data_IF_142506103769
#
_entry.id   IF_142506103769
#
_cell.length_a   1.000
_cell.length_b   1.000
_cell.length_c   1.000
_cell.angle_alpha   90.00
_cell.angle_beta   90.00
_cell.angle_gamma   90.00
#
_symmetry.space_group_name_H-M   'P 1'
#
loop_
_entity.id
_entity.type
_entity.pdbx_description
1 polymer ?
#
# COMPACT_ATOMS: atom_id res chain seq x y z
N UNK A 1 -1.85 6.93 6.76
CA UNK A 1 -1.96 6.82 5.67
C UNK A 1 -0.99 7.15 4.63
N UNK A 2 0.56 7.73 4.74
CA UNK A 2 1.10 8.17 3.79
C UNK A 2 2.09 7.30 2.99
N UNK A 3 2.34 6.70 3.31
CA UNK A 3 3.22 5.58 2.74
C UNK A 3 2.84 4.90 1.72
N UNK A 4 1.45 5.03 1.09
CA UNK A 4 1.11 3.96 -0.09
C UNK A 4 1.36 5.29 -1.40
N UNK A 5 1.39 6.34 -1.19
CA UNK A 5 1.67 7.33 -2.22
C UNK A 5 3.43 7.48 -2.71
N UNK A 6 4.14 6.54 -1.65
CA UNK A 6 5.25 6.18 -2.13
C UNK A 6 5.45 5.62 -2.70
N UNK A 7 5.19 3.82 -2.44
CA UNK A 7 4.99 2.60 -3.12
C UNK A 7 4.62 2.94 -4.66
N UNK A 8 3.21 3.61 -4.77
CA UNK A 8 3.00 3.93 -6.00
C UNK A 8 3.78 4.91 -7.06
N UNK A 9 4.91 5.67 -6.40
CA UNK A 9 5.55 6.78 -6.87
C UNK A 9 7.02 5.60 -7.59
N UNK A 10 7.15 4.69 -6.62
CA UNK A 10 8.50 3.57 -6.93
C UNK A 10 7.98 2.58 -7.87
N UNK A 11 6.57 2.24 -7.85
CA UNK A 11 5.93 1.49 -9.09
C UNK A 11 5.30 1.95 -10.67
N UNK A 12 5.61 3.05 -10.05
CA UNK A 12 5.07 4.38 -11.83
C UNK A 12 5.96 3.56 -12.84
N UNK A 13 6.97 4.06 -13.16
CA UNK A 13 7.95 3.75 -13.97
C UNK A 13 8.41 2.22 -14.65
N UNK A 14 8.26 1.27 -13.80
CA UNK A 14 7.63 -0.18 -14.25
C UNK A 14 6.07 -0.42 -14.71
N UNK A 15 5.06 0.53 -15.36
CA UNK A 15 3.91 0.18 -15.79
C UNK A 15 2.92 -0.85 -15.62
N UNK A 16 2.65 -1.85 -17.01
CA UNK A 16 2.13 -2.93 -16.65
C UNK A 16 2.79 -4.48 -16.61
N UNK A 17 4.11 -3.85 -16.71
CA UNK A 17 5.22 -5.39 -16.38
C UNK A 17 5.32 -5.56 -15.04
N UNK A 18 5.18 -4.15 -14.22
CA UNK A 18 5.19 -4.46 -13.01
C UNK A 18 6.79 -4.60 -11.67
N UNK A 19 7.05 -4.96 -10.79
CA UNK A 19 8.21 -5.38 -10.33
C UNK A 19 7.46 -6.69 -9.09
N UNK A 20 8.43 -7.56 -9.63
CA UNK A 20 8.57 -8.67 -8.01
C UNK A 20 9.16 -7.77 -6.92
N UNK A 21 8.89 -9.26 -5.69
CA UNK A 21 8.70 -8.24 -4.37
C UNK A 21 10.50 -7.82 -4.35
N UNK A 22 10.67 -8.87 -4.64
CA UNK A 22 12.62 -8.58 -3.98
C UNK A 22 13.15 -7.25 -4.85
N UNK A 23 12.78 -7.01 -6.23
CA UNK A 23 12.98 -5.21 -6.70
C UNK A 23 12.29 -4.50 -6.19
N UNK A 24 10.98 -4.41 -5.82
CA UNK A 24 9.80 -3.70 -5.41
C UNK A 24 10.21 -2.91 -4.16
N UNK A 25 10.89 -4.10 -3.23
CA UNK A 25 10.75 -3.69 -1.61
C UNK A 25 11.89 -3.23 -1.27
N UNK A 26 13.04 -2.76 -1.28
CA UNK A 26 14.40 -1.98 -1.05
C UNK A 26 14.02 -0.98 -1.41
N UNK A 27 13.72 -0.72 -2.46
CA UNK A 27 12.97 1.15 -3.18
C UNK A 27 11.77 1.66 -2.21
N UNK A 28 11.39 0.49 -1.97
CA UNK A 28 9.64 0.79 -1.06
C UNK A 28 10.00 1.50 -0.05
N UNK A 29 11.12 0.70 0.49
CA UNK A 29 11.39 0.68 2.24
C UNK A 29 11.68 2.18 2.14
N UNK A 30 13.38 2.74 1.37
CA UNK A 30 13.80 4.16 1.18
C UNK A 30 12.80 4.85 1.23
N UNK A 31 12.26 4.95 0.64
CA UNK A 31 11.35 6.04 0.15
C UNK A 31 10.60 6.45 0.93
N UNK A 32 9.91 5.45 1.81
CA UNK A 32 8.97 5.26 3.12
C UNK A 32 9.37 5.56 4.23
N UNK A 33 10.33 5.09 4.76
CA UNK A 33 11.42 5.00 5.75
C UNK A 33 11.19 6.17 6.96
N UNK A 34 11.26 7.84 6.48
CA UNK A 34 11.09 8.65 7.48
C UNK A 34 9.54 9.04 7.93
N UNK A 35 8.55 8.29 7.40
CA UNK A 35 7.21 8.13 7.38
C UNK A 35 7.25 7.40 8.98
N UNK A 36 6.11 8.01 9.41
CA UNK A 36 6.22 7.35 10.96
C UNK A 36 5.38 5.86 10.82
N UNK A 37 5.61 4.71 12.05
CA UNK A 37 5.09 3.39 12.13
C UNK A 37 3.90 3.93 13.02
N UNK A 38 2.61 3.75 12.69
CA UNK A 38 1.74 3.29 13.60
C UNK A 38 1.13 1.80 13.62
N UNK A 39 1.14 1.48 14.91
CA UNK A 39 0.28 -0.08 14.98
C UNK A 39 -1.02 0.03 14.84
N UNK A 40 -1.55 -0.98 14.19
CA UNK A 40 -2.69 -1.74 13.73
C UNK A 40 -3.46 -2.11 15.10
N UNK A 41 -4.67 -1.78 15.77
CA UNK A 41 -4.87 -2.57 16.97
C UNK A 41 -6.20 -2.97 16.77
N UNK A 42 -7.11 -4.47 16.66
CA UNK A 42 -8.46 -4.61 16.89
C UNK A 42 -8.66 -5.22 17.82
N UNK A 43 -9.88 -6.07 17.84
CA UNK A 43 -10.28 -7.29 18.51
C UNK A 43 -10.70 -8.57 17.15
N UNK A 44 -10.83 -9.68 17.72
CA UNK A 44 -11.33 -10.52 17.05
C UNK A 44 -12.67 -10.30 16.49
N UNK A 45 -12.62 -10.61 15.06
CA UNK A 45 -13.71 -10.00 13.98
C UNK A 45 -13.85 -8.85 13.50
N UNK A 46 -12.32 -7.93 13.80
CA UNK A 46 -12.19 -6.68 13.33
C UNK A 46 -11.74 -7.02 11.81
N UNK A 47 -11.64 -6.02 10.97
CA UNK A 47 -11.53 -6.16 9.40
C UNK A 47 -10.60 -4.60 8.52
N UNK A 48 -9.51 -5.30 9.15
CA UNK A 48 -8.64 -4.04 8.42
C UNK A 48 -8.75 -3.84 6.40
N UNK A 49 -9.54 -2.88 6.13
CA UNK A 49 -9.60 -2.87 4.62
C UNK A 49 -8.14 -2.01 3.86
N UNK A 50 -6.77 -2.60 3.57
CA UNK A 50 -5.76 -1.49 3.06
C UNK A 50 -6.19 -1.36 1.99
N UNK A 51 -5.59 -0.14 0.95
CA UNK A 51 -5.00 -0.23 -0.06
C UNK A 51 -3.83 -0.93 -0.49
N UNK A 52 -3.98 -1.40 -1.62
CA UNK A 52 -3.16 -2.51 -2.07
C UNK A 52 -1.31 -1.85 -2.33
N UNK A 53 -1.16 -0.62 -2.25
CA UNK A 53 0.16 -0.17 -2.06
C UNK A 53 0.42 0.65 -0.37
N UNK A 54 -0.41 -0.59 0.35
CA UNK A 54 -0.04 0.20 1.82
C UNK A 54 1.21 -0.31 2.16
N UNK A 55 2.25 0.14 2.54
CA UNK A 55 3.66 -0.20 3.43
C UNK A 55 3.21 -0.94 4.61
N UNK A 56 3.18 -2.10 4.74
CA UNK A 56 2.88 -2.77 6.42
C UNK A 56 3.65 -3.51 6.21
N UNK A 57 3.68 -4.22 7.79
CA UNK A 57 4.86 -5.55 7.94
C UNK A 57 4.06 -6.04 9.30
N UNK A 58 3.94 -7.58 9.43
CA UNK A 58 3.26 -7.87 10.63
C UNK A 58 4.14 -7.63 11.87
N UNK A 59 3.37 -7.10 13.11
CA UNK A 59 4.26 -7.34 14.32
C UNK A 59 4.80 -8.07 14.50
N UNK A 60 6.33 -7.72 15.02
CA UNK A 60 7.29 -9.09 14.98
C UNK A 60 8.67 -8.44 15.72
N UNK A 61 8.45 -9.22 17.36
CA UNK A 61 8.07 -10.36 17.59
C UNK A 61 6.68 -9.98 18.09
N UNK A 62 5.76 -11.31 17.97
CA UNK A 62 4.66 -11.27 19.41
C UNK A 62 4.92 -10.72 20.56
N UNK A 63 4.62 -10.08 20.94
CA UNK A 63 4.58 -9.84 22.61
C UNK A 63 3.24 -10.23 23.54
N UNK A 64 2.32 -10.25 22.76
CA UNK A 64 0.90 -11.23 23.87
C UNK A 64 1.70 -12.58 24.33
N UNK A 65 0.68 -12.98 25.25
CA UNK A 65 0.26 -14.22 25.73
C UNK A 65 -0.60 -15.15 25.50
N UNK A 66 -1.59 -14.82 24.63
CA UNK A 66 -2.62 -15.36 23.65
C UNK A 66 -2.23 -15.74 22.32
N UNK A 67 -2.63 -16.81 21.47
CA UNK A 67 -2.37 -16.82 19.92
C UNK A 67 -2.95 -15.69 19.08
N UNK A 68 -2.75 -15.06 18.43
CA UNK A 68 -2.86 -14.46 17.52
C UNK A 68 -3.73 -14.54 16.24
N UNK A 69 -4.54 -14.73 15.58
CA UNK A 69 -4.92 -15.30 13.99
C UNK A 69 -5.35 -14.19 13.75
N UNK A 70 -4.45 -14.40 12.10
CA UNK A 70 -5.24 -13.04 11.05
C UNK A 70 -4.99 -13.95 9.70
N UNK A 71 -6.24 -13.79 9.20
CA UNK A 71 -6.04 -14.65 7.28
C UNK A 71 -6.16 -12.75 6.86
N UNK A 72 -5.64 -12.96 5.82
CA UNK A 72 -5.29 -11.87 4.46
C UNK A 72 -5.69 -12.92 3.16
N UNK A 73 -7.37 -12.28 3.68
CA UNK A 73 -8.11 -12.58 1.79
C UNK A 73 -7.63 -11.86 0.80
N UNK A 74 -7.35 -12.41 -0.39
CA UNK A 74 -6.89 -11.28 -1.13
C UNK A 74 -8.54 -11.29 -1.84
N UNK A 75 -8.36 -9.99 -1.83
CA UNK A 75 -9.22 -8.57 -2.81
C UNK A 75 -8.95 -8.36 -4.22
N UNK A 76 -9.26 -9.70 -5.39
CA UNK A 76 -9.32 -9.17 -6.24
C UNK A 76 -10.24 -8.00 -7.39
N UNK A 77 -9.32 -7.03 -7.92
CA UNK A 77 -9.61 -6.24 -8.88
C UNK A 77 -10.42 -7.35 -9.75
N UNK A 78 -11.76 -6.26 -10.42
CA UNK A 78 -12.31 -6.98 -11.57
C UNK A 78 -11.63 -6.38 -12.55
N UNK A 79 -11.37 -5.50 -12.70
CA UNK A 79 -10.57 -5.25 -13.99
C UNK A 79 -9.56 -4.17 -13.36
N UNK A 80 -8.02 -3.82 -14.55
CA UNK A 80 -6.89 -3.20 -14.05
C UNK A 80 -7.33 -1.58 -13.79
N UNK A 81 -6.58 -1.20 -12.77
CA UNK A 81 -6.87 0.67 -12.19
C UNK A 81 -6.44 0.91 -13.95
N UNK A 82 -7.28 1.71 -14.39
CA UNK A 82 -7.21 2.92 -15.88
C UNK A 82 -6.97 3.54 -15.78
N UNK A 83 -6.42 4.20 -14.51
CA UNK A 83 -5.60 5.57 -14.13
C UNK A 83 -5.11 6.70 -15.00
N UNK A 84 -6.24 6.98 -15.83
CA UNK A 84 -6.33 7.84 -16.60
C UNK A 84 -7.03 9.20 -16.25
N UNK A 85 -8.38 9.32 -15.52
CA UNK A 85 -9.11 10.53 -15.03
C UNK A 85 -9.27 10.76 -13.49
N UNK A 86 -8.68 11.58 -13.04
CA UNK A 86 -8.81 11.53 -11.53
C UNK A 86 -10.03 12.37 -11.19
N UNK A 87 -10.92 12.89 -11.86
CA UNK A 87 -12.35 13.39 -11.74
C UNK A 87 -13.51 12.20 -11.81
N UNK A 88 -13.09 10.98 -12.24
CA UNK A 88 -14.32 10.04 -12.35
C UNK A 88 -13.56 9.03 -11.22
N UNK A 89 -12.27 8.78 -10.88
CA UNK A 89 -11.39 7.84 -10.42
C UNK A 89 -12.40 7.48 -9.09
N UNK A 90 -12.12 6.30 -8.84
CA UNK A 90 -12.44 5.55 -7.69
C UNK A 90 -11.44 5.54 -6.11
N UNK A 91 -12.05 5.42 -5.06
CA UNK A 91 -11.13 6.18 -3.80
C UNK A 91 -9.33 5.70 -3.94
N UNK A 92 -9.44 4.19 -4.75
CA UNK A 92 -8.14 3.55 -4.77
C UNK A 92 -7.45 4.17 -5.85
N UNK A 93 -7.95 3.84 -6.57
CA UNK A 93 -7.36 4.90 -8.23
C UNK A 93 -6.91 6.34 -7.79
N UNK A 94 -7.65 6.91 -7.05
CA UNK A 94 -7.94 8.62 -6.86
C UNK A 94 -6.38 8.77 -5.88
N UNK A 95 -5.77 8.08 -5.05
CA UNK A 95 -4.74 8.05 -4.57
C UNK A 95 -3.78 7.79 -4.79
N UNK A 96 -3.53 7.11 -5.88
CA UNK A 96 -2.39 6.27 -7.01
C UNK A 96 -2.27 7.74 -7.78
N UNK A 97 -3.32 8.28 -8.28
CA UNK A 97 -3.13 9.53 -9.23
C UNK A 97 -2.70 11.10 -8.18
N UNK A 98 -2.96 11.03 -7.34
CA UNK A 98 -2.67 11.69 -6.70
C UNK A 98 -1.21 12.00 -6.38
N UNK A 99 -0.85 10.59 -5.96
CA UNK A 99 0.78 10.35 -5.77
C UNK A 99 1.81 10.53 -6.78
N UNK A 100 1.32 10.08 -8.49
CA UNK A 100 1.61 10.76 -9.48
C UNK A 100 2.09 12.13 -9.74
N UNK A 101 0.84 13.23 -9.22
CA UNK A 101 0.46 14.46 -9.31
C UNK A 101 1.44 14.78 -8.57
N UNK A 102 2.03 14.84 -7.24
CA UNK A 102 2.99 15.38 -6.73
C UNK A 102 4.32 15.33 -7.08
N UNK A 103 4.37 14.00 -8.33
CA UNK A 103 5.97 14.49 -8.97
C UNK A 103 6.50 15.57 -9.67
N UNK A 104 5.25 15.50 -10.66
CA UNK A 104 5.41 16.17 -11.65
C UNK A 104 6.06 18.03 -11.46
N UNK A 105 6.13 18.60 -10.16
CA UNK A 105 6.56 19.26 -9.66
C UNK A 105 8.30 19.91 -9.11
N UNK A 106 8.87 18.97 -9.59
CA UNK A 106 10.31 19.20 -9.67
C UNK A 106 11.01 19.25 -10.92
#
# INVERSE_FOLDING_TARGET
MAKQRHAARVLAPAGDEGLDMAAAGPPVDAASAHRPVVYATGTAGDVFLCHPFLVHAASWPHRGTTPRIITQPGIALLEPFALADRSTAYPVEAAILDAFAGQKAS
#
